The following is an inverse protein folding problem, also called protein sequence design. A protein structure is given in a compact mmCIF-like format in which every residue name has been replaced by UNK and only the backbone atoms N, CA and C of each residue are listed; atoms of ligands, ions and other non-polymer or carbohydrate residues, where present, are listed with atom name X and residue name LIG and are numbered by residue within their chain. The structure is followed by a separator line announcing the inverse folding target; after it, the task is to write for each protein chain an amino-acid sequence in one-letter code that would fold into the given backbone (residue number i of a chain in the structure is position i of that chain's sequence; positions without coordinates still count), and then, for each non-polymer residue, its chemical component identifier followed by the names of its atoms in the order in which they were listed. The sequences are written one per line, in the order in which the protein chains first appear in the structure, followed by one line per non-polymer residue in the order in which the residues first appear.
data_IF_656000198454
#
_entry.id   IF_656000198454
#
_cell.length_a   1.000
_cell.length_b   1.000
_cell.length_c   1.000
_cell.angle_alpha   90.00
_cell.angle_beta   90.00
_cell.angle_gamma   90.00
#
_symmetry.space_group_name_H-M   'P 1'
#
loop_
_entity.id
_entity.type
_entity.pdbx_description
1 polymer ?
#
# COMPACT_ATOMS: atom_id res chain seq x y z
N UNK A 1 -38.26 -21.28 58.31
CA UNK A 1 -38.80 -21.04 57.14
C UNK A 1 -37.43 -20.05 57.08
N UNK A 2 -37.57 -18.86 57.73
CA UNK A 2 -36.93 -17.79 57.29
C UNK A 2 -35.41 -17.68 56.97
N UNK A 3 -34.78 -18.67 57.63
CA UNK A 3 -33.52 -18.76 57.51
C UNK A 3 -33.04 -19.19 56.21
N UNK A 4 -33.67 -19.77 55.47
CA UNK A 4 -32.77 -20.47 54.44
C UNK A 4 -33.52 -19.76 52.97
N UNK A 5 -34.32 -18.72 53.36
CA UNK A 5 -34.37 -17.30 52.51
C UNK A 5 -33.70 -16.02 52.63
N UNK A 6 -32.83 -15.77 53.53
CA UNK A 6 -32.11 -15.00 53.88
C UNK A 6 -30.42 -15.88 53.35
N UNK A 7 -30.78 -16.66 52.84
CA UNK A 7 -29.43 -17.51 52.34
C UNK A 7 -29.09 -17.69 51.03
N UNK A 8 -30.33 -17.67 50.94
CA UNK A 8 -30.77 -17.44 48.98
C UNK A 8 -30.57 -16.22 48.63
N UNK A 9 -31.21 -15.13 49.64
CA UNK A 9 -31.26 -13.84 49.04
C UNK A 9 -29.59 -13.07 48.59
N UNK A 10 -29.10 -13.91 49.75
CA UNK A 10 -27.21 -13.55 50.28
C UNK A 10 -26.55 -14.06 48.79
N UNK A 11 -26.75 -15.42 48.31
CA UNK A 11 -26.32 -15.93 47.37
C UNK A 11 -26.71 -15.28 46.25
N UNK A 12 -27.87 -15.03 45.80
CA UNK A 12 -28.17 -14.07 44.28
C UNK A 12 -27.44 -12.80 44.40
N UNK A 13 -27.24 -12.14 45.71
CA UNK A 13 -26.78 -10.56 45.88
C UNK A 13 -25.23 -11.00 45.42
N UNK A 14 -24.75 -11.89 45.79
CA UNK A 14 -23.31 -12.42 45.29
C UNK A 14 -22.80 -12.53 44.51
N UNK A 15 -23.89 -13.44 43.63
CA UNK A 15 -23.57 -13.73 41.88
C UNK A 15 -24.03 -12.93 41.10
N UNK A 16 -24.95 -11.86 41.70
CA UNK A 16 -24.97 -10.66 40.96
C UNK A 16 -24.02 -9.94 40.85
N UNK A 17 -23.28 -9.41 41.92
CA UNK A 17 -22.18 -8.71 42.46
C UNK A 17 -20.88 -8.83 41.04
N UNK A 18 -20.79 -10.04 41.45
CA UNK A 18 -19.51 -10.96 40.86
C UNK A 18 -19.64 -11.24 39.16
N UNK A 19 -20.90 -10.73 38.70
CA UNK A 19 -21.67 -10.77 37.59
C UNK A 19 -21.24 -9.19 36.53
N UNK A 20 -21.75 -8.31 37.98
CA UNK A 20 -21.88 -7.03 37.52
C UNK A 20 -20.32 -5.94 37.52
N UNK A 21 -19.38 -6.77 38.10
CA UNK A 21 -18.08 -6.63 38.58
C UNK A 21 -17.49 -6.95 37.09
N UNK A 22 -17.65 -8.46 36.63
CA UNK A 22 -17.71 -9.00 35.16
C UNK A 22 -17.89 -8.05 34.09
N UNK A 23 -18.90 -7.56 34.08
CA UNK A 23 -19.60 -6.96 33.08
C UNK A 23 -19.40 -5.64 33.14
N UNK A 24 -18.47 -5.18 34.21
CA UNK A 24 -18.21 -3.83 34.11
C UNK A 24 -16.65 -3.71 33.78
N UNK A 25 -15.94 -5.16 34.36
CA UNK A 25 -14.23 -5.29 33.53
C UNK A 25 -14.84 -5.12 32.38
N UNK A 26 -15.16 -6.45 31.59
CA UNK A 26 -15.47 -6.50 30.23
C UNK A 26 -15.68 -5.32 29.62
N UNK A 27 -17.16 -4.17 29.96
CA UNK A 27 -17.37 -3.20 29.56
C UNK A 27 -16.07 -2.14 29.53
N UNK A 28 -15.38 -1.93 30.49
CA UNK A 28 -13.94 -0.92 30.89
C UNK A 28 -13.04 -1.73 30.09
N UNK A 29 -13.00 -2.84 29.82
CA UNK A 29 -11.72 -3.24 28.78
C UNK A 29 -12.07 -3.23 27.80
N UNK A 30 -12.92 -3.10 26.76
CA UNK A 30 -13.52 -3.17 25.22
C UNK A 30 -14.12 -1.61 25.28
N UNK A 31 -13.97 -0.09 25.95
CA UNK A 31 -13.89 1.21 25.85
C UNK A 31 -12.33 1.63 25.81
N UNK A 32 -11.27 0.54 26.40
CA UNK A 32 -10.13 1.29 27.11
C UNK A 32 -9.72 0.56 25.19
N UNK A 33 -9.85 -1.26 25.20
CA UNK A 33 -9.37 -1.29 23.48
C UNK A 33 -9.82 -0.06 22.24
N UNK A 34 -11.07 -0.06 22.53
CA UNK A 34 -11.66 0.72 21.26
C UNK A 34 -11.06 2.08 21.48
N UNK A 35 -10.68 2.76 22.45
CA UNK A 35 -10.34 4.19 22.34
C UNK A 35 -8.83 3.99 22.39
N UNK A 36 -7.73 3.09 21.87
CA UNK A 36 -6.35 2.40 21.54
C UNK A 36 -6.54 2.45 20.41
N UNK A 37 -7.64 1.60 19.87
CA UNK A 37 -7.18 1.26 18.48
C UNK A 37 -7.97 2.71 17.35
N UNK A 38 -8.80 3.73 18.17
CA UNK A 38 -9.05 5.07 17.36
C UNK A 38 -7.86 5.31 17.43
N UNK A 39 -7.09 5.69 18.44
CA UNK A 39 -5.73 6.31 18.66
C UNK A 39 -4.42 6.14 17.79
N UNK A 40 -4.91 4.73 16.89
CA UNK A 40 -4.27 3.98 16.55
C UNK A 40 -4.29 4.60 14.90
N UNK A 41 -5.92 4.27 14.36
CA UNK A 41 -6.27 4.97 13.32
C UNK A 41 -6.10 6.50 12.76
N UNK A 42 -5.92 7.55 13.76
CA UNK A 42 -5.68 8.78 13.90
C UNK A 42 -4.25 9.08 13.36
N UNK A 43 -3.39 7.97 14.00
CA UNK A 43 -1.92 8.20 13.85
C UNK A 43 -1.64 7.62 12.74
N UNK A 44 -2.06 6.99 12.34
CA UNK A 44 -1.98 6.59 10.72
C UNK A 44 -2.33 7.15 9.41
N UNK A 45 -3.53 8.32 9.99
CA UNK A 45 -4.03 8.60 8.78
C UNK A 45 -3.21 10.36 9.28
N UNK A 46 -2.73 10.56 10.54
CA UNK A 46 -2.41 11.80 10.56
C UNK A 46 -1.01 11.66 10.04
N UNK A 47 0.07 10.64 9.83
CA UNK A 47 1.58 10.74 8.99
C UNK A 47 1.13 10.47 7.52
N UNK A 48 -0.29 10.34 7.08
CA UNK A 48 -0.74 10.50 5.11
C UNK A 48 -0.75 11.94 5.14
N UNK A 49 -1.60 12.76 6.42
CA UNK A 49 -2.00 13.92 6.20
C UNK A 49 -1.01 14.66 6.02
N UNK A 50 0.23 14.54 6.67
CA UNK A 50 1.26 15.61 7.40
C UNK A 50 2.36 15.86 6.36
N UNK A 51 2.44 13.78 6.11
CA UNK A 51 3.55 13.79 5.05
C UNK A 51 3.38 13.60 3.55
N UNK A 52 2.81 14.07 2.76
CA UNK A 52 2.47 13.93 1.49
C UNK A 52 3.46 12.96 0.63
N UNK A 53 4.45 12.55 1.42
CA UNK A 53 5.73 12.20 0.25
C UNK A 53 5.71 10.62 0.79
N UNK A 54 4.63 10.06 2.19
CA UNK A 54 4.72 8.95 2.41
C UNK A 54 3.96 7.92 2.13
N UNK A 55 4.12 6.61 1.92
CA UNK A 55 3.55 5.26 1.87
C UNK A 55 2.48 5.05 2.30
N UNK A 56 1.30 4.89 1.72
CA UNK A 56 0.49 4.06 3.17
C UNK A 56 1.48 2.81 3.70
N UNK A 57 1.90 1.67 2.76
CA UNK A 57 2.95 0.64 3.71
C UNK A 57 3.94 1.63 4.59
N UNK A 58 4.72 2.25 4.46
CA UNK A 58 5.46 3.08 5.20
C UNK A 58 4.86 3.56 6.28
N UNK A 59 3.91 4.55 6.51
CA UNK A 59 2.90 4.84 7.07
C UNK A 59 2.57 3.65 8.54
N UNK A 60 1.83 2.67 7.71
CA UNK A 60 1.29 1.13 8.42
C UNK A 60 2.46 1.27 9.06
N UNK A 61 3.92 0.86 8.89
CA UNK A 61 4.79 0.37 9.41
C UNK A 61 5.34 1.48 10.62
N UNK A 62 5.05 2.45 10.42
CA UNK A 62 5.53 3.82 11.38
C UNK A 62 4.68 3.52 12.42
N UNK A 63 3.43 2.99 11.93
CA UNK A 63 1.88 3.13 13.37
C UNK A 63 2.55 1.64 14.26
N UNK A 64 2.95 0.55 13.35
CA UNK A 64 3.29 -0.69 13.93
C UNK A 64 4.66 -0.45 15.04
N UNK A 65 5.51 0.22 14.30
CA UNK A 65 6.63 0.15 15.36
C UNK A 65 6.43 1.51 16.70
N UNK A 66 5.51 2.35 16.20
CA UNK A 66 4.39 2.92 17.60
C UNK A 66 4.04 1.79 18.63
N UNK A 67 3.40 1.21 17.73
CA UNK A 67 2.52 0.53 18.87
C UNK A 67 3.67 -1.12 19.43
N UNK A 68 4.59 -1.37 18.97
CA UNK A 68 5.60 -2.08 19.57
C UNK A 68 6.41 -1.08 20.44
N UNK A 69 6.71 0.06 20.70
CA UNK A 69 7.22 1.14 21.82
C UNK A 69 6.34 1.19 22.85
N UNK A 70 5.09 1.79 22.81
CA UNK A 70 3.75 1.71 23.71
C UNK A 70 3.82 0.36 24.05
N UNK A 71 3.62 -0.95 23.59
CA UNK A 71 2.90 -1.74 24.43
C UNK A 71 3.72 -2.15 25.19
N UNK A 72 3.37 -2.68 26.36
CA UNK A 72 3.89 -3.57 27.40
C UNK A 72 3.22 -4.78 27.35
N UNK A 73 3.11 -5.98 26.23
CA UNK A 73 2.85 -7.21 26.33
C UNK A 73 3.85 -7.62 27.61
N UNK A 74 2.62 -8.54 27.87
CA UNK A 74 3.62 -9.83 29.02
C UNK A 74 3.52 -10.71 28.64
N UNK A 75 3.30 -11.35 27.71
CA UNK A 75 3.69 -12.58 25.95
C UNK A 75 3.64 -12.20 24.80
N UNK A 76 4.21 -13.03 24.62
CA UNK A 76 4.81 -12.92 22.46
C UNK A 76 3.64 -12.97 21.88
N UNK A 77 2.38 -13.90 21.98
CA UNK A 77 1.58 -14.03 21.81
C UNK A 77 0.07 -12.85 21.77
N UNK A 78 0.27 -12.23 23.02
CA UNK A 78 -0.59 -10.81 23.18
C UNK A 78 0.28 -9.92 22.30
N UNK A 79 1.34 -9.77 22.14
CA UNK A 79 2.08 -8.79 21.18
C UNK A 79 1.52 -8.76 19.61
N UNK A 80 1.75 -10.37 19.54
CA UNK A 80 0.87 -10.72 17.82
C UNK A 80 -0.20 -10.00 17.62
N UNK A 81 -0.76 -10.89 18.79
CA UNK A 81 -2.25 -10.21 18.85
C UNK A 81 -2.61 -8.87 18.68
N UNK A 82 -2.13 -8.38 19.36
CA UNK A 82 -2.29 -6.78 19.05
C UNK A 82 -1.28 -5.89 17.95
N UNK A 83 -0.62 -6.78 17.11
CA UNK A 83 -0.19 -5.77 16.00
C UNK A 83 -0.99 -6.78 14.50
N UNK A 84 -2.04 -7.78 14.97
CA UNK A 84 -2.56 -7.79 13.74
C UNK A 84 -3.96 -6.92 14.19
N UNK A 85 -4.22 -6.92 15.50
CA UNK A 85 -5.02 -5.86 15.73
C UNK A 85 -5.09 -4.74 15.11
N UNK A 86 -4.09 -3.85 14.85
CA UNK A 86 -3.67 -2.59 14.68
C UNK A 86 -3.72 -2.75 12.81
N UNK A 87 -3.09 -3.62 12.69
CA UNK A 87 -3.12 -4.32 11.00
C UNK A 87 -4.57 -4.42 10.48
N UNK A 88 -5.73 -4.80 11.06
CA UNK A 88 -7.48 -4.85 10.86
C UNK A 88 -7.68 -3.33 10.88
N UNK A 89 -6.86 -2.09 11.81
CA UNK A 89 -7.65 -1.01 11.74
C UNK A 89 -7.24 -0.64 10.64
N UNK A 90 -6.14 -0.49 10.28
CA UNK A 90 -5.34 0.59 9.74
C UNK A 90 -5.61 -0.50 7.57
N UNK A 91 -6.20 -1.30 7.99
CA UNK A 91 -7.04 -2.11 6.56
C UNK A 91 -8.17 -1.62 6.41
N UNK A 92 -8.77 -1.41 7.59
CA UNK A 92 -10.50 -0.83 7.49
C UNK A 92 -10.26 1.02 7.38
N UNK A 93 -9.53 1.47 6.79
CA UNK A 93 -9.35 2.89 5.95
C UNK A 93 -9.75 3.04 4.89
N UNK A 94 -9.83 4.03 4.54
CA UNK A 94 -10.00 4.41 2.67
C UNK A 94 -8.75 4.69 2.31
N UNK A 95 -7.66 3.62 2.53
CA UNK A 95 -6.19 3.98 1.73
C UNK A 95 -5.77 2.45 1.03
N UNK A 96 -4.27 2.55 0.43
CA UNK A 96 -4.68 1.77 -0.59
C UNK A 96 -4.05 0.47 0.15
N UNK A 97 -5.56 -0.59 0.19
CA UNK A 97 -4.90 -2.00 1.01
C UNK A 97 -3.72 -2.48 0.73
N UNK A 98 -3.57 -2.39 -0.57
CA UNK A 98 -2.22 -3.45 -1.32
C UNK A 98 -0.93 -3.31 -0.59
N UNK A 99 -0.80 -1.93 -0.41
CA UNK A 99 0.47 -1.35 0.01
C UNK A 99 0.42 -1.43 1.59
N UNK A 100 -0.84 -1.64 2.24
CA UNK A 100 -0.68 -1.32 3.92
C UNK A 100 -0.73 -2.78 4.25
N UNK A 101 -1.10 -3.63 3.17
CA UNK A 101 -1.46 -5.42 3.48
C UNK A 101 0.19 -6.33 3.41
N UNK A 102 0.59 -5.36 2.20
CA UNK A 102 1.99 -6.59 2.04
C UNK A 102 3.53 -5.90 2.53
N UNK A 103 3.21 -4.26 2.96
CA UNK A 103 4.15 -3.71 4.13
C UNK A 103 4.35 -4.10 5.27
N UNK A 104 2.60 -4.53 6.08
CA UNK A 104 2.74 -4.74 7.03
C UNK A 104 3.02 -6.60 7.80
N UNK A 105 3.14 -7.12 6.24
CA UNK A 105 2.86 -8.44 6.31
C UNK A 105 4.67 -9.01 6.07
N UNK A 106 4.97 -7.91 5.53
CA UNK A 106 6.81 -7.78 5.56
C UNK A 106 7.63 -7.74 6.40
N UNK A 107 6.95 -6.71 7.00
CA UNK A 107 7.49 -6.04 8.33
C UNK A 107 7.18 -7.20 9.54
N UNK A 108 6.14 -7.28 10.15
CA UNK A 108 6.11 -8.82 11.05
C UNK A 108 6.87 -9.84 10.58
N UNK A 109 7.37 -10.69 9.13
CA UNK A 109 7.94 -11.79 9.18
C UNK A 109 9.47 -11.03 9.47
N UNK A 110 9.73 -9.61 9.09
CA UNK A 110 10.87 -9.71 9.66
C UNK A 110 11.53 -9.26 10.96
N UNK A 111 10.53 -8.93 11.60
CA UNK A 111 10.56 -9.30 13.22
C UNK A 111 10.31 -9.89 14.07
N UNK A 112 9.87 -11.41 13.58
CA UNK A 112 8.88 -12.67 13.93
C UNK A 112 10.60 -13.61 13.72
N UNK A 113 11.35 -13.46 12.89
CA UNK A 113 12.70 -14.27 12.89
C UNK A 113 13.27 -14.23 14.04
N UNK A 114 13.12 -13.00 15.36
CA UNK A 114 13.83 -13.05 16.27
C UNK A 114 13.18 -13.60 17.73
N UNK A 115 12.10 -14.20 17.64
CA UNK A 115 11.25 -14.47 18.64
C UNK A 115 11.73 -14.66 20.39
N UNK A 116 13.01 -15.18 20.50
CA UNK A 116 13.35 -15.65 21.28
C UNK A 116 14.17 -14.44 21.78
N UNK A 117 14.40 -12.90 21.36
CA UNK A 117 15.42 -11.98 21.94
C UNK A 117 14.53 -11.00 22.54
N UNK A 118 14.00 -10.39 23.20
CA UNK A 118 13.81 -8.91 23.55
C UNK A 118 13.00 -7.73 22.76
N UNK A 119 11.36 -7.32 23.03
CA UNK A 119 11.24 -6.22 22.22
C UNK A 119 12.29 -4.99 21.45
N UNK A 120 13.23 -4.74 22.46
CA UNK A 120 14.53 -3.87 21.90
C UNK A 120 14.87 -4.04 20.63
N UNK A 121 15.24 -5.56 20.45
CA UNK A 121 15.76 -6.13 19.40
C UNK A 121 14.53 -6.07 17.66
N UNK A 122 13.52 -6.09 18.45
CA UNK A 122 12.22 -5.83 17.76
C UNK A 122 12.53 -4.27 16.84
N UNK A 123 12.31 -3.57 18.26
CA UNK A 123 12.11 -2.34 17.70
C UNK A 123 13.60 -1.93 17.17
N UNK A 124 14.71 -2.43 16.86
CA UNK A 124 16.06 -1.80 16.33
C UNK A 124 16.05 -2.84 15.03
N UNK A 125 15.00 -3.94 14.97
CA UNK A 125 15.44 -3.96 13.31
C UNK A 125 14.28 -3.58 12.73
N UNK A 126 12.75 -3.37 13.41
CA UNK A 126 11.87 -2.76 12.53
C UNK A 126 12.27 -1.56 12.37
N UNK A 127 13.08 0.01 12.80
CA UNK A 127 13.87 0.43 12.65
C UNK A 127 14.80 0.52 11.02
N UNK A 128 15.58 -0.63 11.78
CA UNK A 128 16.51 -0.99 10.33
C UNK A 128 15.82 -1.24 9.04
N UNK A 129 14.66 -1.89 8.85
CA UNK A 129 13.60 -1.82 8.55
C UNK A 129 12.93 -1.03 7.37
N UNK A 130 12.62 -0.01 8.25
CA UNK A 130 11.96 1.21 7.81
C UNK A 130 12.88 2.16 6.87
N UNK A 131 14.14 2.25 7.35
CA UNK A 131 15.27 3.62 6.76
C UNK A 131 15.39 2.79 5.64
N UNK A 132 15.41 1.43 5.74
CA UNK A 132 15.86 0.51 4.04
C UNK A 132 14.53 0.72 3.17
N UNK A 133 12.86 0.85 3.76
CA UNK A 133 11.96 1.04 3.03
C UNK A 133 12.16 2.80 2.33
N UNK A 134 12.77 3.48 2.78
CA UNK A 134 12.80 4.97 2.65
C UNK A 134 13.35 5.27 1.53
N UNK A 135 14.99 4.38 1.43
CA UNK A 135 16.02 4.37 0.71
C UNK A 135 15.46 3.96 -0.87
N UNK A 136 14.34 2.76 -0.68
CA UNK A 136 14.30 1.87 -2.03
C UNK A 136 14.04 3.16 -3.09
N UNK A 137 12.59 3.72 -3.29
CA UNK A 137 12.65 4.88 -3.97
C UNK A 137 13.60 5.25 -5.10
N UNK A 138 14.42 5.96 -3.79
CA UNK A 138 15.85 6.29 -4.58
C UNK A 138 16.32 5.42 -5.59
N UNK A 139 16.20 4.29 -5.22
CA UNK A 139 17.04 2.90 -5.96
C UNK A 139 16.35 2.80 -6.95
N UNK A 140 15.07 2.75 -6.84
CA UNK A 140 14.28 2.46 -8.30
C UNK A 140 14.66 3.42 -9.34
N UNK A 141 14.47 4.99 -8.82
CA UNK A 141 14.62 6.09 -9.51
C UNK A 141 16.26 6.20 -10.55
N UNK A 142 17.07 5.48 -9.72
CA UNK A 142 18.41 5.88 -10.27
C UNK A 142 18.26 4.51 -11.19
N UNK A 143 17.88 3.54 -11.04
CA UNK A 143 17.59 1.95 -11.86
C UNK A 143 17.23 2.92 -13.04
N UNK A 144 15.74 3.42 -13.38
CA UNK A 144 14.76 3.42 -14.22
C UNK A 144 15.38 4.88 -14.69
N UNK A 145 15.83 5.82 -14.37
CA UNK A 145 16.38 7.39 -14.90
C UNK A 145 17.21 6.70 -16.36
N UNK A 146 17.85 5.57 -16.55
CA UNK A 146 18.56 5.74 -17.86
C UNK A 146 18.13 5.61 -19.02
N UNK A 147 17.10 5.05 -18.78
CA UNK A 147 15.93 5.08 -19.77
C UNK A 147 15.40 5.50 -20.40
N UNK A 148 15.02 6.70 -19.76
CA UNK A 148 14.41 8.15 -20.13
C UNK A 148 15.79 8.64 -20.93
N UNK A 149 15.41 8.46 -22.35
CA UNK A 149 16.03 8.82 -23.42
C UNK A 149 16.34 10.35 -23.61
N UNK A 150 17.27 11.04 -24.20
CA UNK A 150 16.91 12.71 -24.84
C UNK A 150 16.00 12.47 -25.52
N UNK A 151 14.81 13.35 -25.65
CA UNK A 151 13.75 13.95 -26.45
C UNK A 151 12.68 12.97 -26.47
N UNK A 152 12.87 11.93 -25.66
CA UNK A 152 11.43 11.02 -25.67
C UNK A 152 10.13 11.55 -25.19
N UNK A 153 9.27 11.22 -25.84
CA UNK A 153 8.38 11.26 -24.80
C UNK A 153 7.48 9.93 -24.48
N UNK A 154 7.00 10.34 -22.84
CA UNK A 154 7.04 9.65 -22.04
C UNK A 154 5.38 9.46 -21.84
N UNK A 155 4.60 8.61 -21.67
CA UNK A 155 3.31 8.23 -20.88
C UNK A 155 3.44 8.34 -19.59
N UNK A 156 2.61 8.69 -18.91
CA UNK A 156 2.05 8.24 -17.46
C UNK A 156 1.40 8.54 -17.22
N UNK A 157 0.23 6.96 -16.25
CA UNK A 157 -1.03 7.23 -16.02
C UNK A 157 -1.25 7.56 -14.17
N UNK A 158 -2.09 8.53 -14.23
CA UNK A 158 -2.11 9.07 -12.37
C UNK A 158 -1.14 9.63 -11.77
N UNK A 159 -1.12 9.48 -10.88
CA UNK A 159 0.44 10.35 -10.09
C UNK A 159 1.05 9.31 -9.18
N UNK A 160 2.62 8.82 -9.66
CA UNK A 160 3.39 7.78 -8.95
C UNK A 160 4.54 8.39 -8.48
N UNK A 161 4.71 8.36 -7.28
CA UNK A 161 5.80 9.00 -6.22
C UNK A 161 7.06 8.79 -6.99
N UNK A 162 7.07 7.25 -7.47
CA UNK A 162 8.61 6.67 -7.49
C UNK A 162 8.54 6.99 -9.11
N UNK A 163 7.87 7.14 -10.46
CA UNK A 163 8.23 7.86 -11.71
C UNK A 163 7.88 9.40 -11.48
N UNK A 164 7.44 10.11 -10.67
CA UNK A 164 7.71 11.12 -10.30
C UNK A 164 9.30 11.58 -9.95
N UNK A 165 9.74 11.11 -8.94
CA UNK A 165 10.91 11.02 -8.91
C UNK A 165 11.88 10.87 -9.66
N UNK A 166 12.04 9.58 -10.67
CA UNK A 166 12.36 9.53 -11.43
C UNK A 166 12.48 10.00 -12.82
N UNK A 167 11.56 11.09 -12.87
CA UNK A 167 11.60 11.95 -14.31
C UNK A 167 12.08 12.96 -13.81
N UNK A 168 12.06 13.62 -12.03
CA UNK A 168 12.78 14.46 -11.94
C UNK A 168 14.29 14.84 -11.82
N UNK A 169 14.55 13.36 -11.01
CA UNK A 169 15.94 12.65 -11.43
C UNK A 169 16.86 13.09 -12.45
N UNK A 170 15.67 12.67 -13.49
CA UNK A 170 16.18 12.70 -15.04
C UNK A 170 16.29 14.20 -16.05
N UNK A 171 15.96 14.55 -15.58
CA UNK A 171 16.17 16.32 -15.54
C UNK A 171 16.84 17.39 -14.84
N UNK A 172 16.83 16.77 -13.34
CA UNK A 172 18.05 17.17 -12.50
C UNK A 172 19.38 17.06 -13.71
N UNK A 173 19.71 15.99 -14.00
CA UNK A 173 20.65 15.08 -15.22
C UNK A 173 20.40 15.65 -16.37
N UNK A 174 19.97 16.96 -17.02
CA UNK A 174 19.78 17.75 -17.66
C UNK A 174 19.36 16.84 -19.13
N UNK A 175 18.60 15.98 -19.09
CA UNK A 175 17.59 15.14 -19.70
C UNK A 175 16.31 16.12 -20.45
N UNK A 176 15.99 16.14 -21.65
CA UNK A 176 15.20 16.97 -22.21
C UNK A 176 14.13 15.92 -22.95
N UNK A 177 12.75 15.98 -22.37
CA UNK A 177 11.59 14.90 -22.17
C UNK A 177 10.68 15.38 -22.32
N UNK A 178 9.59 15.08 -23.05
CA UNK A 178 7.56 15.65 -23.05
C UNK A 178 7.34 14.68 -22.14
N UNK A 179 6.45 14.93 -21.30
CA UNK A 179 5.64 13.99 -20.63
C UNK A 179 4.00 14.04 -20.73
N UNK A 180 3.26 12.85 -21.40
CA UNK A 180 2.07 12.71 -21.26
C UNK A 180 1.08 12.26 -19.99
N UNK A 181 0.53 13.27 -19.20
CA UNK A 181 -0.22 12.52 -18.19
C UNK A 181 -1.49 12.24 -18.11
N UNK A 182 -2.08 11.27 -17.68
CA UNK A 182 -3.46 10.89 -18.23
C UNK A 182 -4.10 11.39 -16.88
N UNK A 183 -4.88 12.16 -16.79
CA UNK A 183 -6.20 12.79 -15.59
C UNK A 183 -6.60 11.70 -14.48
N UNK A 184 -6.61 10.49 -15.03
CA UNK A 184 -7.31 9.73 -13.90
C UNK A 184 -8.27 9.98 -13.23
N UNK A 185 -9.44 9.73 -14.15
CA UNK A 185 -10.83 9.41 -13.11
C UNK A 185 -10.46 8.80 -12.49
N UNK A 186 -11.73 8.86 -11.08
CA UNK A 186 -12.31 9.71 -11.19
C UNK A 186 -12.01 10.48 -10.08
N UNK A 187 -10.49 10.59 -9.31
CA UNK A 187 -8.76 11.28 -8.20
C UNK A 187 -8.62 12.41 -9.06
N UNK A 188 -8.42 12.20 -10.01
CA UNK A 188 -7.71 13.27 -11.01
C UNK A 188 -6.73 13.89 -10.52
N UNK A 189 -6.44 12.46 -9.76
CA UNK A 189 -4.40 12.83 -9.46
C UNK A 189 -3.42 12.87 -10.62
N UNK A 190 -3.82 12.57 -11.98
CA UNK A 190 -2.35 12.92 -12.45
C UNK A 190 -2.61 14.72 -12.92
N UNK A 191 -3.80 15.35 -12.43
CA UNK A 191 -3.56 17.30 -12.55
C UNK A 191 -2.15 17.02 -11.41
N UNK A 192 -2.50 17.09 -10.59
CA UNK A 192 -1.17 16.81 -9.20
C UNK A 192 0.25 16.60 -9.63
N UNK A 193 0.16 15.55 -10.35
CA UNK A 193 1.62 14.74 -11.34
C UNK A 193 1.40 15.68 -12.38
N UNK A 194 1.05 16.71 -12.93
CA UNK A 194 1.87 17.25 -14.12
C UNK A 194 1.78 18.40 -13.45
N UNK A 195 1.30 19.02 -12.26
CA UNK A 195 1.90 20.23 -11.56
C UNK A 195 3.24 20.15 -11.22
N UNK A 196 3.50 18.99 -10.84
CA UNK A 196 4.93 18.71 -9.54
C UNK A 196 5.91 18.43 -10.53
N UNK A 197 5.47 18.01 -11.96
CA UNK A 197 6.37 17.56 -13.16
C UNK A 197 6.62 19.13 -13.70
N UNK A 198 5.81 19.91 -14.11
CA UNK A 198 6.05 21.12 -14.68
C UNK A 198 6.85 22.18 -13.69
N UNK A 199 6.20 22.10 -12.55
CA UNK A 199 7.12 22.60 -11.50
C UNK A 199 8.77 22.42 -11.31
N UNK A 200 9.13 20.78 -11.48
CA UNK A 200 10.31 21.03 -11.55
C UNK A 200 10.95 20.58 -12.98
N UNK A 201 10.49 21.97 -13.93
CA UNK A 201 11.14 21.78 -15.34
C UNK A 201 11.04 20.93 -16.47
N UNK A 202 10.28 19.90 -16.20
CA UNK A 202 9.71 18.89 -16.97
C UNK A 202 8.16 19.52 -18.00
N UNK A 203 8.55 19.30 -19.61
CA UNK A 203 7.18 19.63 -20.19
C UNK A 203 6.33 18.64 -20.03
N UNK A 204 5.30 19.61 -19.36
CA UNK A 204 3.90 17.74 -19.50
C UNK A 204 2.63 18.60 -20.13
N UNK A 205 2.05 17.47 -20.69
CA UNK A 205 0.41 17.91 -21.07
C UNK A 205 -0.34 16.94 -20.48
N UNK A 206 -1.38 17.38 -19.89
CA UNK A 206 -2.86 16.68 -19.21
C UNK A 206 -3.32 16.14 -20.54
N UNK A 207 -3.47 14.69 -20.25
CA UNK A 207 -4.52 14.04 -21.10
C UNK A 207 -5.78 13.52 -20.60
N UNK A 208 -7.05 13.44 -21.52
CA UNK A 208 -7.75 12.54 -20.88
C UNK A 208 -8.14 11.05 -21.15
N UNK A 209 -7.86 10.50 -20.23
CA UNK A 209 -8.29 9.16 -20.00
C UNK A 209 -8.64 8.10 -21.50
N UNK A 210 -9.66 8.80 -21.66
CA UNK A 210 -10.15 8.62 -23.19
C UNK A 210 -9.35 8.53 -24.28
N UNK A 211 -8.07 9.55 -24.16
CA UNK A 211 -7.34 9.82 -25.52
C UNK A 211 -6.01 9.23 -25.44
N UNK A 212 -5.84 7.93 -24.59
CA UNK A 212 -4.76 7.20 -24.49
C UNK A 212 -4.28 6.48 -25.67
N UNK A 213 -5.29 6.17 -26.65
CA UNK A 213 -5.26 5.22 -27.65
C UNK A 213 -4.68 6.61 -29.18
N UNK A 214 -5.19 7.70 -28.60
CA UNK A 214 -4.91 8.84 -29.28
C UNK A 214 -3.47 9.23 -29.25
N UNK A 215 -3.14 9.38 -28.20
CA UNK A 215 -1.49 10.17 -27.84
C UNK A 215 -0.48 8.83 -27.65
N UNK A 216 -0.97 7.81 -27.54
CA UNK A 216 -0.05 6.67 -27.58
C UNK A 216 1.05 6.23 -28.95
N UNK A 217 0.36 7.32 -30.38
CA UNK A 217 1.24 6.96 -31.19
C UNK A 217 2.42 7.86 -31.20
N UNK A 218 2.60 8.79 -30.32
CA UNK A 218 3.32 9.58 -30.03
C UNK A 218 4.20 9.38 -29.83
N UNK A 219 3.37 8.70 -28.61
CA UNK A 219 4.61 8.01 -27.51
C UNK A 219 6.03 7.00 -27.42
N UNK A 220 7.12 7.23 -26.94
CA UNK A 220 8.32 6.13 -26.85
C UNK A 220 7.74 5.27 -26.18
N UNK A 221 7.47 5.21 -25.27
CA UNK A 221 7.51 4.63 -23.64
C UNK A 221 6.15 5.00 -22.91
N UNK A 222 6.12 3.67 -22.16
CA UNK A 222 4.91 4.02 -21.05
C UNK A 222 5.78 3.95 -19.28
N UNK A 223 5.67 4.61 -18.63
CA UNK A 223 6.41 4.55 -17.30
C UNK A 223 5.02 4.82 -16.68
N UNK A 224 4.74 3.79 -15.64
CA UNK A 224 3.68 3.83 -14.48
C UNK A 224 4.20 3.35 -13.19
N UNK A 225 3.68 3.87 -12.21
CA UNK A 225 3.70 3.01 -11.19
C UNK A 225 2.70 1.37 -10.69
N UNK A 226 3.05 0.87 -9.82
CA UNK A 226 2.45 -0.03 -9.31
C UNK A 226 1.65 0.39 -7.68
N UNK A 227 0.34 -0.40 -7.00
CA UNK A 227 -0.03 -0.30 -6.03
C UNK A 227 0.61 -1.67 -5.59
N UNK A 228 0.34 -3.02 -6.44
CA UNK A 228 0.79 -4.00 -5.53
C UNK A 228 1.43 -4.63 -6.95
N UNK A 229 2.38 -5.62 -6.81
CA UNK A 229 3.05 -6.83 -8.04
C UNK A 229 2.35 -8.49 -6.92
N UNK A 230 2.24 -8.96 -8.05
CA UNK A 230 1.27 -10.14 -7.96
C UNK A 230 2.16 -11.39 -8.11
N UNK A 231 2.31 -12.01 -7.99
CA UNK A 231 3.12 -13.30 -8.16
C UNK A 231 3.57 -13.91 -9.55
N UNK A 232 2.72 -13.52 -10.25
CA UNK A 232 2.67 -13.65 -12.11
C UNK A 232 3.95 -12.84 -12.42
N UNK A 233 3.76 -11.56 -12.08
CA UNK A 233 4.41 -10.04 -12.41
C UNK A 233 3.68 -9.34 -12.76
N UNK A 234 2.24 -9.55 -12.82
CA UNK A 234 1.47 -8.57 -13.16
C UNK A 234 1.19 -7.47 -12.19
N UNK A 235 0.54 -6.62 -12.48
CA UNK A 235 0.62 -5.41 -11.33
C UNK A 235 -0.67 -5.13 -11.10
N UNK A 236 -1.58 -4.46 -9.81
CA UNK A 236 -2.51 -3.84 -9.28
C UNK A 236 -2.34 -2.55 -9.27
N UNK A 237 -2.88 -1.21 -9.80
CA UNK A 237 -2.05 0.03 -10.08
C UNK A 237 -3.84 0.41 -10.46
N UNK A 238 -4.20 2.15 -10.29
CA UNK A 238 -4.99 2.96 -10.55
C UNK A 238 -5.78 2.51 -12.31
N UNK A 239 -7.24 2.42 -11.86
CA UNK A 239 -8.15 2.32 -12.87
C UNK A 239 -7.86 2.94 -13.99
N UNK A 240 -7.72 2.00 -15.29
CA UNK A 240 -7.16 2.56 -16.17
C UNK A 240 -5.55 2.36 -16.81
N UNK A 241 -5.23 1.61 -16.17
CA UNK A 241 -3.70 1.10 -16.10
C UNK A 241 -3.32 -0.08 -17.10
N UNK A 242 -4.28 -1.16 -17.09
CA UNK A 242 -4.70 -2.01 -17.85
C UNK A 242 -4.93 -1.26 -19.61
N UNK A 243 -5.74 -0.47 -19.20
CA UNK A 243 -6.22 0.04 -20.72
C UNK A 243 -5.12 0.88 -21.00
N UNK A 244 -3.92 1.50 -20.89
CA UNK A 244 -2.83 1.98 -20.79
C UNK A 244 -2.14 1.05 -21.52
N UNK A 245 -1.91 0.00 -20.88
CA UNK A 245 -1.24 -1.23 -21.15
C UNK A 245 -1.59 -1.77 -22.64
N UNK A 246 -2.57 -1.84 -22.33
CA UNK A 246 -3.16 -2.45 -23.87
C UNK A 246 -2.83 -1.73 -25.04
N UNK A 247 -2.96 -0.67 -25.16
CA UNK A 247 -2.86 0.66 -26.35
C UNK A 247 -1.43 0.47 -26.42
N UNK A 248 -0.35 0.56 -25.25
CA UNK A 248 1.04 0.45 -25.90
C UNK A 248 1.18 -1.26 -26.36
N UNK A 249 0.92 -1.98 -26.24
CA UNK A 249 1.16 -2.99 -26.60
C UNK A 249 0.86 -3.16 -28.07
N UNK A 250 -0.35 -2.61 -28.18
CA UNK A 250 -1.08 -2.69 -29.89
C UNK A 250 -0.14 -1.98 -30.46
N UNK A 251 0.37 -0.68 -30.35
CA UNK A 251 1.00 0.32 -31.18
C UNK A 251 2.85 -0.42 -30.31
N UNK A 252 3.24 -1.41 -30.14
CA UNK A 252 4.56 -2.01 -29.28
C UNK A 252 5.34 -0.93 -28.95
N UNK A 253 4.68 -0.20 -28.28
CA UNK A 253 5.46 0.81 -27.18
C UNK A 253 5.82 -0.07 -25.76
N UNK A 254 6.68 -0.09 -25.23
CA UNK A 254 7.27 -0.84 -23.68
C UNK A 254 6.73 -0.01 -22.81
N UNK A 255 6.19 -0.94 -22.05
CA UNK A 255 5.63 -0.30 -20.40
C UNK A 255 6.47 -0.84 -19.58
N UNK A 256 6.95 0.16 -18.64
CA UNK A 256 8.04 0.05 -17.86
C UNK A 256 7.27 0.16 -16.65
N UNK A 257 6.82 -0.72 -15.50
CA UNK A 257 6.66 -0.49 -14.17
C UNK A 257 7.55 -0.05 -13.06
N UNK A 258 7.51 0.97 -12.63
CA UNK A 258 8.14 1.81 -11.33
C UNK A 258 8.03 1.26 -10.16
N UNK A 259 8.13 0.59 -9.27
CA UNK A 259 7.80 0.14 -7.99
C UNK A 259 9.00 -0.27 -7.12
N UNK A 260 8.87 -0.15 -5.60
CA UNK A 260 9.44 -0.79 -4.56
C UNK A 260 8.45 -2.03 -4.11
N UNK A 261 9.55 -3.18 -3.51
CA UNK A 261 9.70 -4.19 -3.51
C UNK A 261 8.37 -4.43 -2.43
N UNK A 262 8.43 -3.98 -1.63
CA UNK A 262 7.37 -4.14 -0.28
C UNK A 262 6.11 -3.75 -0.85
N UNK A 263 5.97 -3.61 -2.15
CA UNK A 263 5.07 -3.96 -2.17
C UNK A 263 4.43 -5.20 -3.55
N UNK A 264 5.45 -6.17 -3.45
CA UNK A 264 4.88 -7.80 -3.88
C UNK A 264 4.57 -8.17 -3.01
N UNK A 265 3.05 -8.57 -3.73
CA UNK A 265 2.12 -9.42 -2.98
C UNK A 265 1.73 -10.65 -3.35
N UNK A 266 1.60 -11.69 -2.67
CA UNK A 266 1.40 -12.87 -2.36
C UNK A 266 -0.27 -13.17 -3.20
N UNK A 267 -0.35 -13.04 -4.47
CA UNK A 267 -1.82 -13.13 -5.31
C UNK A 267 -1.93 -13.37 -6.40
N UNK A 268 -2.49 -14.38 -6.81
CA UNK A 268 -2.33 -14.74 -8.49
C UNK A 268 -3.61 -15.03 -9.00
N UNK A 269 -3.88 -12.90 -9.65
CA UNK A 269 -5.74 -13.48 -10.04
C UNK A 269 -5.05 -13.55 -11.72
N UNK A 270 -6.11 -14.39 -12.41
CA UNK A 270 -6.18 -14.52 -13.30
C UNK A 270 -7.25 -13.22 -14.57
N UNK A 271 -7.81 -12.73 -14.28
CA UNK A 271 -8.31 -11.99 -14.98
C UNK A 271 -8.73 -10.77 -13.42
N UNK A 272 -9.32 -9.84 -13.89
CA UNK A 272 -10.43 -8.37 -13.16
C UNK A 272 -10.65 -8.89 -12.02
N UNK A 273 -11.92 -10.11 -12.13
CA UNK A 273 -12.51 -10.54 -11.69
C UNK A 273 -11.81 -11.41 -10.12
N UNK A 274 -11.06 -11.63 -10.22
CA UNK A 274 -10.05 -12.55 -9.43
C UNK A 274 -9.25 -11.70 -8.03
N UNK A 275 -9.20 -10.31 -8.43
CA UNK A 275 -9.38 -8.89 -7.49
C UNK A 275 -10.48 -9.39 -6.52
N UNK A 276 -9.89 -9.42 -5.22
CA UNK A 276 -10.97 -8.91 -4.07
C UNK A 276 -11.08 -7.52 -3.80
N UNK A 277 -12.60 -7.50 -3.44
CA UNK A 277 -13.64 -6.61 -3.65
C UNK A 277 -12.99 -5.13 -2.47
N UNK A 278 -11.79 -5.81 -1.22
CA UNK A 278 -11.46 -4.83 -0.74
C UNK A 278 -9.84 -4.07 -1.21
N UNK A 279 -9.75 -4.97 -2.44
CA UNK A 279 -8.71 -3.88 -3.42
C UNK A 279 -9.26 -2.98 -4.11
N UNK A 280 -10.19 -3.81 -4.74
CA UNK A 280 -11.09 -2.62 -5.53
C UNK A 280 -11.73 -1.63 -5.34
N UNK A 281 -11.81 -1.67 -4.05
CA UNK A 281 -13.12 -0.53 -3.27
C UNK A 281 -12.58 0.09 -2.22
N UNK A 282 -13.14 1.54 -2.00
CA UNK A 282 -12.75 2.30 -0.46
C UNK A 282 -13.38 1.22 0.62
N UNK A 283 -12.69 1.07 1.92
CA UNK A 283 -13.41 -0.09 3.31
C UNK A 283 -14.64 0.87 3.27
N UNK A 284 -14.89 2.07 3.23
CA UNK A 284 -16.27 2.99 2.86
C UNK A 284 -17.35 2.53 2.20
N UNK A 285 -17.40 2.15 0.90
CA UNK A 285 -17.89 1.54 -0.09
C UNK A 285 -17.95 0.02 -0.16
N UNK A 286 -17.59 -0.80 0.69
CA UNK A 286 -17.77 -1.88 0.70
C UNK A 286 -19.04 -2.66 1.19
N UNK A 287 -20.08 -1.79 2.10
CA UNK A 287 -21.16 -2.25 2.34
C UNK A 287 -22.02 -1.78 1.26
N UNK A 288 -22.03 -1.21 0.54
CA UNK A 288 -22.88 -0.77 -0.86
C UNK A 288 -22.96 -1.83 -1.82
N UNK A 289 -23.71 -1.21 -2.93
CA UNK A 289 -24.39 -1.95 -4.08
C UNK A 289 -23.29 -1.73 -4.85
N UNK A 290 -22.38 -2.90 -4.81
CA UNK A 290 -20.69 -2.66 -5.83
C UNK A 290 -20.93 -2.51 -7.04
N UNK A 291 -22.51 -3.03 -7.94
CA UNK A 291 -23.03 -2.94 -9.06
C UNK A 291 -22.90 -1.83 -9.32
N UNK A 292 -23.32 -0.46 -8.04
CA UNK A 292 -23.24 0.95 -8.75
C UNK A 292 -22.01 1.59 -8.81
N UNK A 293 -20.49 0.92 -8.31
CA UNK A 293 -19.62 1.77 -7.97
C UNK A 293 -18.61 1.11 -8.79
N UNK A 294 -17.14 2.10 -8.91
CA UNK A 294 -16.71 2.45 -9.96
C UNK A 294 -15.26 1.28 -9.06
N UNK A 295 -14.85 0.54 -9.49
CA UNK A 295 -13.53 0.10 -8.97
C UNK A 295 -12.50 1.18 -9.17
N UNK A 296 -11.21 1.34 -7.98
CA UNK A 296 -10.68 2.26 -7.89
C UNK A 296 -9.02 1.78 -8.78
N UNK A 297 -9.00 0.13 -9.31
CA UNK A 297 -7.63 -0.31 -9.05
C UNK A 297 -8.41 -1.27 -10.30
N UNK A 298 -6.92 -1.41 -11.20
CA UNK A 298 -7.45 -2.90 -12.28
C UNK A 298 -6.11 -3.62 -12.14
N UNK A 299 -6.40 -5.10 -12.72
CA UNK A 299 -4.95 -5.58 -12.92
C UNK A 299 -4.79 -5.72 -14.14
N UNK A 300 -3.33 -5.67 -14.61
CA UNK A 300 -2.79 -5.88 -15.45
C UNK A 300 -2.05 -6.91 -15.73
N UNK A 301 -1.99 -7.94 -16.94
CA UNK A 301 -1.57 -9.35 -16.64
C UNK A 301 0.21 -8.52 -17.08
N UNK A 302 1.17 -10.10 -16.97
CA UNK A 302 2.32 -9.68 -16.92
C UNK A 302 2.23 -9.61 -18.64
N UNK A 303 2.17 -10.09 -19.53
CA UNK A 303 2.13 -10.23 -20.92
C UNK A 303 1.82 -8.83 -21.17
N UNK A 304 1.70 -7.48 -20.19
CA UNK A 304 1.33 -6.54 -21.13
C UNK A 304 2.56 -5.34 -20.62
N UNK A 305 2.95 -6.42 -19.44
CA UNK A 305 4.39 -5.15 -19.05
C UNK A 305 5.86 -6.12 -19.79
N UNK A 306 6.77 -4.83 -19.61
CA UNK A 306 8.00 -5.00 -20.68
C UNK A 306 9.16 -5.37 -19.85
N UNK A 307 9.08 -4.63 -18.57
CA UNK A 307 10.27 -4.48 -17.19
C UNK A 307 9.34 -4.37 -15.75
N UNK A 308 10.05 -4.29 -15.05
CA UNK A 308 9.78 -3.29 -14.26
C UNK A 308 10.68 -3.46 -12.92
N UNK A 309 11.27 -1.98 -12.73
CA UNK A 309 12.26 -1.46 -11.93
C UNK A 309 12.08 -1.34 -10.63
N UNK A 310 12.96 -2.29 -9.93
CA UNK A 310 12.61 -2.36 -8.31
C UNK A 310 13.98 -2.09 -7.83
N UNK A 311 13.56 -1.68 -6.19
CA UNK A 311 15.03 -1.86 -5.77
C UNK A 311 15.74 -3.12 -5.62
N UNK A 312 15.01 -4.24 -5.80
CA UNK A 312 15.82 -5.50 -6.05
C UNK A 312 16.62 -5.59 -7.06
N UNK A 313 15.99 -4.48 -8.33
CA UNK A 313 16.89 -4.69 -9.56
C UNK A 313 16.07 -4.53 -11.08
N UNK A 314 16.26 -4.62 -11.88
CA UNK A 314 15.58 -4.63 -12.87
C UNK A 314 15.05 -5.77 -13.55
N UNK A 315 13.75 -6.27 -13.18
CA UNK A 315 12.96 -7.70 -13.53
C UNK A 315 12.27 -7.76 -14.87
N UNK A 316 12.42 -9.23 -15.52
CA UNK A 316 11.18 -9.44 -16.36
C UNK A 316 9.80 -9.86 -15.79
N UNK A 317 8.92 -9.47 -15.92
CA UNK A 317 7.69 -10.27 -15.29
C UNK A 317 7.93 -11.60 -14.51
N UNK A 318 7.90 -12.56 -15.02
CA UNK A 318 8.51 -13.82 -15.07
C UNK A 318 9.72 -14.10 -14.20
N UNK A 319 10.50 -12.94 -13.77
CA UNK A 319 11.86 -12.67 -12.43
C UNK A 319 10.98 -12.41 -11.21
N UNK A 320 9.72 -12.00 -11.50
CA UNK A 320 8.68 -11.35 -9.98
C UNK A 320 8.98 -12.48 -9.11
N UNK A 321 8.05 -13.47 -9.57
CA UNK A 321 8.23 -14.73 -8.79
C UNK A 321 9.41 -15.27 -7.84
N UNK A 322 10.74 -15.43 -8.59
CA UNK A 322 11.72 -15.96 -7.77
C UNK A 322 12.25 -15.06 -6.96
N UNK A 323 11.92 -13.61 -7.08
CA UNK A 323 12.18 -12.00 -6.37
C UNK A 323 11.34 -12.59 -5.23
N UNK A 324 10.25 -12.80 -5.22
CA UNK A 324 9.08 -12.42 -4.25
C UNK A 324 9.47 -14.39 -3.18
N UNK A 325 9.69 -14.94 -3.46
CA UNK A 325 10.09 -16.12 -3.00
C UNK A 325 11.13 -16.40 -2.07
N UNK A 326 12.65 -15.34 -2.31
CA UNK A 326 13.84 -14.84 -1.55
C UNK A 326 13.21 -14.04 -0.33
N UNK A 327 11.79 -12.78 -0.77
CA UNK A 327 11.34 -11.98 0.08
C UNK A 327 10.79 -12.75 1.58
N UNK A 328 10.18 -13.90 0.83
CA UNK A 328 9.57 -14.57 1.99
C UNK A 328 10.00 -16.05 2.55
N UNK A 329 11.46 -16.19 2.42
CA UNK A 329 12.46 -17.22 2.39
C UNK A 329 13.00 -16.18 3.89
#
# INVERSE_FOLDING_TARGET
FTTIIDLKVTKLSFIFMFVYDEILYNLNYLTLENFYFAEIQDYFLKILEQEKDVSAGVAAIRTLLKVLEQYNAATVQELDTNLQKAIDVMRNTDQPITAVSSGCELFLRFITLSFEECKQIMLERGKVFLNRLLETRGKVARQAQPFICDGCKILTHSKSRVVLQTMLEAAKNHKRFEVFVTRSSPDNSGEEMCKLLTAGGVGCTLVLDASIGYVMEQVDIVMIGAEGVVESGGIINKIGTYTTAMCAKELKKPVYVLTESFKFARLYPLNQRDLPNEFKYLSSTLQRDLAKEHPLVDYTPPSYITLLFTDLGILTPSAVSDELIKLYL
#
